data_IF_113716531010
#
_entry.id   IF_113716531010
#
_cell.length_a   1.000
_cell.length_b   1.000
_cell.length_c   1.000
_cell.angle_alpha   90.00
_cell.angle_beta   90.00
_cell.angle_gamma   90.00
#
_symmetry.space_group_name_H-M   'P 1'
#
loop_
_entity.id
_entity.type
_entity.pdbx_description
1 polymer ?
#
# COMPACT_ATOMS: atom_id res chain seq x y z
N UNK A 1 -25.02 13.39 4.82
CA UNK A 1 -24.57 14.36 4.69
C UNK A 1 -23.08 14.95 5.35
N UNK A 2 -22.57 14.07 5.79
CA UNK A 2 -21.46 14.26 6.99
C UNK A 2 -20.18 13.89 6.58
N UNK A 3 -19.77 14.04 5.32
CA UNK A 3 -18.26 14.68 5.16
C UNK A 3 -18.03 16.02 5.52
N UNK A 4 -18.77 16.97 5.81
CA UNK A 4 -18.53 18.08 6.23
C UNK A 4 -17.59 18.23 7.59
N UNK A 5 -17.71 17.54 8.61
CA UNK A 5 -17.51 17.81 10.21
C UNK A 5 -15.61 18.36 10.16
N UNK A 6 -15.00 16.92 9.60
CA UNK A 6 -13.47 17.24 9.58
C UNK A 6 -12.61 18.25 8.09
N UNK A 7 -13.62 18.58 7.34
CA UNK A 7 -12.61 20.11 6.47
C UNK A 7 -12.53 21.00 6.48
N UNK A 8 -12.85 21.37 8.20
CA UNK A 8 -12.58 22.70 8.55
C UNK A 8 -11.25 22.74 9.71
N UNK A 9 -10.66 22.32 9.83
CA UNK A 9 -8.86 21.80 10.00
C UNK A 9 -8.27 22.12 8.58
N UNK A 10 -7.86 22.96 8.11
CA UNK A 10 -7.02 22.73 7.28
C UNK A 10 -5.44 22.21 8.05
N UNK A 11 -4.90 22.70 8.84
CA UNK A 11 -4.41 21.69 9.83
C UNK A 11 -4.11 20.28 9.49
N UNK A 12 -5.26 19.69 9.77
CA UNK A 12 -5.36 17.96 9.77
C UNK A 12 -5.43 17.54 8.07
N UNK A 13 -6.07 18.10 7.71
CA UNK A 13 -5.94 18.23 6.30
C UNK A 13 -4.20 18.16 5.51
N UNK A 14 -3.83 19.19 5.98
CA UNK A 14 -2.38 19.29 5.45
C UNK A 14 -1.72 18.06 6.33
N UNK A 15 -1.67 18.01 7.38
CA UNK A 15 -0.81 16.87 8.28
C UNK A 15 -1.69 15.47 7.46
N UNK A 16 -2.33 15.59 6.97
CA UNK A 16 -3.07 14.05 6.22
C UNK A 16 -2.10 13.80 4.80
N UNK A 17 -2.09 15.23 4.29
CA UNK A 17 -1.05 15.07 2.72
C UNK A 17 0.06 15.17 2.76
N UNK A 18 0.91 15.62 3.88
CA UNK A 18 2.06 15.33 4.32
C UNK A 18 2.36 14.13 4.67
N UNK A 19 1.63 13.39 5.40
CA UNK A 19 1.75 11.87 5.76
C UNK A 19 1.71 10.83 4.86
N UNK A 20 0.47 10.97 3.87
CA UNK A 20 0.15 10.29 2.94
C UNK A 20 1.67 10.60 1.60
N UNK A 21 1.59 11.99 1.59
CA UNK A 21 3.10 12.19 0.68
C UNK A 21 4.27 11.44 0.90
N UNK A 22 4.64 11.92 2.21
CA UNK A 22 5.77 10.92 2.83
C UNK A 22 5.98 9.34 2.63
N UNK A 23 4.81 8.96 3.11
CA UNK A 23 4.37 7.79 3.00
C UNK A 23 4.37 7.15 1.52
N UNK A 24 3.55 7.80 0.76
CA UNK A 24 3.92 7.69 -0.53
C UNK A 24 5.03 7.90 -1.50
N UNK A 25 6.00 8.86 -1.44
CA UNK A 25 6.68 9.40 -1.81
C UNK A 25 8.37 8.66 -1.63
N UNK A 26 8.66 8.23 0.00
CA UNK A 26 9.44 7.72 0.00
C UNK A 26 9.49 6.24 0.25
N UNK A 27 8.74 5.71 0.18
CA UNK A 27 8.47 3.81 0.59
C UNK A 27 8.56 3.29 -0.35
N UNK A 28 7.80 3.77 -1.60
CA UNK A 28 8.49 3.14 -3.16
C UNK A 28 9.73 3.08 -3.69
N UNK A 29 10.24 4.33 -2.88
CA UNK A 29 11.51 4.11 -3.91
C UNK A 29 12.61 3.37 -2.76
N UNK A 30 12.25 3.68 -1.87
CA UNK A 30 13.12 2.78 -0.51
C UNK A 30 13.20 1.66 -1.25
N UNK A 31 11.85 0.62 -1.25
CA UNK A 31 11.76 -0.39 -1.67
C UNK A 31 12.37 -1.00 -2.77
N UNK A 32 11.95 -0.07 -3.81
CA UNK A 32 12.55 -0.70 -5.27
C UNK A 32 14.10 -0.45 -5.14
N UNK A 33 14.68 0.60 -4.24
CA UNK A 33 16.13 0.49 -3.65
C UNK A 33 16.34 -0.69 -4.01
N UNK A 34 16.01 -1.38 -2.49
CA UNK A 34 16.20 -2.26 -1.64
C UNK A 34 15.86 -3.62 -2.79
N UNK A 35 14.51 -3.77 -3.75
CA UNK A 35 14.25 -4.80 -4.51
C UNK A 35 15.43 -5.17 -5.57
N UNK A 36 15.67 -3.90 -6.30
CA UNK A 36 17.28 -4.06 -6.88
C UNK A 36 18.41 -4.57 -6.31
N UNK A 37 18.33 -4.09 -4.92
CA UNK A 37 19.99 -4.65 -4.54
C UNK A 37 19.55 -6.08 -3.64
N UNK A 38 18.25 -7.02 -3.86
CA UNK A 38 18.33 -7.89 -3.56
C UNK A 38 18.60 -9.02 -4.71
N UNK A 39 18.71 -8.78 -5.93
CA UNK A 39 18.43 -9.28 -7.36
C UNK A 39 19.81 -8.52 -8.17
N UNK A 40 20.88 -8.53 -7.78
CA UNK A 40 22.06 -7.88 -8.25
C UNK A 40 22.55 -8.43 -9.64
N UNK A 41 22.06 -9.67 -9.82
CA UNK A 41 22.15 -10.39 -11.23
C UNK A 41 20.94 -10.13 -11.97
N UNK A 42 20.01 -9.56 -11.73
CA UNK A 42 18.84 -9.14 -12.81
C UNK A 42 17.68 -7.80 -12.21
N UNK A 43 18.25 -6.97 -11.81
CA UNK A 43 17.53 -5.81 -11.75
C UNK A 43 16.39 -5.41 -12.49
N UNK A 44 16.16 -5.97 -13.59
CA UNK A 44 14.97 -5.99 -14.60
C UNK A 44 14.20 -6.60 -14.21
N UNK A 45 13.96 -7.98 -14.07
CA UNK A 45 12.88 -8.98 -13.39
C UNK A 45 12.55 -7.85 -11.74
N UNK A 46 13.44 -7.37 -11.11
CA UNK A 46 13.04 -7.32 -9.91
C UNK A 46 11.67 -5.85 -9.55
N UNK A 47 12.26 -4.73 -10.95
CA UNK A 47 11.77 -3.66 -11.32
C UNK A 47 10.58 -3.97 -11.46
N UNK A 48 10.07 -5.25 -12.67
CA UNK A 48 9.02 -5.99 -13.28
C UNK A 48 8.60 -6.70 -12.40
N UNK A 49 8.50 -6.94 -11.50
CA UNK A 49 7.84 -7.55 -10.53
C UNK A 49 7.44 -6.98 -9.66
N UNK A 50 7.75 -5.61 -9.24
CA UNK A 50 7.22 -4.36 -7.90
C UNK A 50 6.54 -4.18 -9.01
N UNK A 51 6.55 -3.47 -9.94
CA UNK A 51 5.58 -3.03 -11.27
C UNK A 51 4.36 -3.51 -11.38
N UNK A 52 4.37 -4.80 -11.41
CA UNK A 52 3.45 -6.07 -11.35
C UNK A 52 2.59 -5.86 -9.90
N UNK A 53 3.56 -6.03 -9.20
CA UNK A 53 2.56 -6.24 -7.75
C UNK A 53 1.84 -4.87 -7.33
N UNK A 54 2.33 -3.99 -7.94
CA UNK A 54 1.49 -2.89 -7.72
C UNK A 54 0.33 -2.40 -8.48
N UNK A 55 0.42 -3.06 -9.78
CA UNK A 55 -1.14 -3.45 -10.51
C UNK A 55 -1.85 -3.96 -9.61
N UNK A 56 -1.42 -5.18 -9.53
CA UNK A 56 -2.63 -6.59 -8.78
C UNK A 56 -3.13 -5.90 -7.83
N UNK A 57 -2.29 -4.96 -7.06
CA UNK A 57 -2.90 -4.18 -5.99
C UNK A 57 -3.67 -3.62 -5.85
N UNK A 58 -3.53 -2.64 -7.06
CA UNK A 58 -4.47 -1.01 -7.62
C UNK A 58 -5.85 -2.04 -8.20
N UNK A 59 -5.62 -2.93 -9.04
CA UNK A 59 -6.64 -3.33 -9.49
C UNK A 59 -7.91 -4.60 -8.53
N UNK A 60 -6.79 -5.31 -7.79
CA UNK A 60 -7.57 -5.98 -6.62
C UNK A 60 -8.47 -5.06 -5.55
N UNK A 61 -7.63 -4.30 -5.29
CA UNK A 61 -8.29 -3.29 -4.57
C UNK A 61 -9.23 -2.28 -4.48
N UNK A 62 -9.54 -2.28 -5.90
CA UNK A 62 -10.75 -1.50 -6.61
C UNK A 62 -11.37 -2.43 -7.24
N UNK A 63 -11.18 -3.31 -7.19
CA UNK A 63 -12.01 -4.14 -7.32
C UNK A 63 -13.06 -5.02 -5.78
N UNK A 64 -12.14 -4.81 -5.10
CA UNK A 64 -12.67 -5.26 -3.69
C UNK A 64 -13.44 -4.16 -2.96
N UNK A 65 -12.93 -3.04 -3.11
CA UNK A 65 -13.83 -1.71 -2.61
C UNK A 65 -14.82 -1.42 -3.57
N UNK A 66 -14.85 -1.53 -4.66
CA UNK A 66 -16.02 -1.51 -5.65
C UNK A 66 -17.33 -2.83 -5.00
N UNK A 67 -16.95 -3.57 -5.00
CA UNK A 67 -18.05 -4.60 -4.70
C UNK A 67 -18.24 -4.06 -3.36
N UNK A 68 -17.84 -3.82 -2.21
CA UNK A 68 -18.27 -3.83 -0.96
C UNK A 68 -19.05 -2.43 -0.96
N UNK A 69 -18.37 -1.05 -1.65
CA UNK A 69 -19.64 -0.23 -2.02
C UNK A 69 -20.38 -0.53 -2.26
N UNK A 70 -20.66 -1.68 -3.41
CA UNK A 70 -21.98 -1.46 -4.35
C UNK A 70 -23.11 -2.38 -3.03
N UNK A 71 -22.33 -3.62 -2.25
CA UNK A 71 -23.30 -4.52 -1.66
C UNK A 71 -23.92 -3.78 -0.26
N UNK A 72 -22.86 -2.79 0.00
CA UNK A 72 -22.69 -2.56 2.02
C UNK A 72 -22.71 -1.17 1.61
N UNK A 73 -23.04 -0.13 0.86
CA UNK A 73 -22.39 1.45 0.98
C UNK A 73 -21.56 1.53 1.49
N UNK A 74 -21.08 2.73 1.83
CA UNK A 74 -20.07 3.74 1.85
C UNK A 74 -19.13 3.31 3.28
N UNK A 75 -20.15 2.72 4.16
CA UNK A 75 -19.86 2.27 5.88
C UNK A 75 -18.92 1.05 5.88
N UNK A 76 -18.99 0.38 4.90
CA UNK A 76 -17.78 -1.16 4.51
C UNK A 76 -16.74 -0.67 4.19
N UNK A 77 -16.11 0.30 3.76
CA UNK A 77 -14.91 0.81 3.05
C UNK A 77 -13.98 1.03 4.12
N UNK A 78 -13.82 1.32 5.90
CA UNK A 78 -12.63 1.69 6.02
C UNK A 78 -12.87 -0.32 6.53
N UNK A 79 -13.53 -1.16 7.04
CA UNK A 79 -13.64 -2.20 7.49
C UNK A 79 -12.84 -3.08 6.10
N UNK A 80 -13.10 -2.91 5.25
CA UNK A 80 -12.50 -3.64 3.78
C UNK A 80 -11.27 -3.01 3.53
N UNK A 81 -10.86 -1.96 4.08
CA UNK A 81 -9.52 -1.52 4.15
C UNK A 81 -8.46 -1.85 4.81
N UNK A 82 -9.05 -1.95 6.48
CA UNK A 82 -8.51 -2.38 7.41
C UNK A 82 -8.31 -4.10 7.58
N UNK A 83 -9.57 -4.69 6.32
CA UNK A 83 -8.82 -6.25 6.33
C UNK A 83 -7.86 -6.33 5.32
N UNK A 84 -7.78 -5.42 3.97
CA UNK A 84 -6.65 -5.73 3.39
C UNK A 84 -5.65 -5.37 3.87
N UNK A 85 -5.23 -4.33 5.00
CA UNK A 85 -4.55 -3.43 5.29
C UNK A 85 -3.95 -4.68 6.43
N UNK A 86 -4.45 -5.82 7.26
CA UNK A 86 -4.01 -6.72 7.99
C UNK A 86 -3.15 -7.45 7.11
N UNK A 87 -4.27 -8.13 6.33
CA UNK A 87 -3.40 -9.16 5.30
C UNK A 87 -1.86 -8.61 4.52
N UNK A 88 -1.86 -7.16 4.45
CA UNK A 88 -0.91 -7.19 4.01
C UNK A 88 0.30 -6.73 4.88
N UNK A 89 -0.04 -6.73 6.24
CA UNK A 89 0.82 -6.40 7.35
C UNK A 89 1.08 -8.47 7.83
N UNK A 90 0.26 -8.90 7.15
CA UNK A 90 0.44 -10.69 7.51
C UNK A 90 1.57 -10.95 6.87
N UNK A 91 1.22 -10.58 5.51
CA UNK A 91 2.50 -10.96 4.11
C UNK A 91 3.73 -10.51 4.34
N UNK A 92 3.73 -8.98 4.80
CA UNK A 92 4.74 -8.28 4.79
C UNK A 92 5.65 -8.85 6.07
N UNK A 93 4.99 -9.92 7.07
CA UNK A 93 5.52 -10.22 8.10
C UNK A 93 6.43 -11.58 8.20
N UNK A 94 5.16 -12.74 7.20
CA UNK A 94 5.86 -14.16 6.90
C UNK A 94 6.89 -14.03 5.88
N UNK A 95 6.46 -12.94 4.91
CA UNK A 95 7.88 -12.71 3.99
C UNK A 95 9.21 -11.95 4.15
N UNK A 96 9.38 -11.51 5.54
CA UNK A 96 10.21 -11.03 6.48
C UNK A 96 11.43 -12.37 6.75
N UNK A 97 10.96 -13.43 7.14
CA UNK A 97 11.69 -14.82 6.79
C UNK A 97 12.06 -15.25 5.46
N UNK A 98 11.97 -14.66 4.29
CA UNK A 98 12.32 -15.22 2.78
C UNK A 98 12.79 -13.92 2.47
N UNK A 99 12.76 -12.56 3.06
CA UNK A 99 13.28 -11.40 1.97
C UNK A 99 14.78 -10.75 2.26
N UNK A 100 15.26 -11.70 3.40
CA UNK A 100 16.81 -11.23 3.71
C UNK A 100 17.17 -12.01 4.03
N UNK A 101 18.16 -12.59 3.08
CA UNK A 101 18.72 -13.94 3.34
C UNK A 101 20.22 -13.56 4.25
N UNK A 102 20.96 -14.06 5.19
CA UNK A 102 22.36 -13.44 5.76
C UNK A 102 23.17 -13.25 4.74
N UNK A 103 23.91 -11.78 4.86
CA UNK A 103 24.96 -11.47 4.67
C UNK A 103 26.18 -12.56 4.81
N UNK A 104 26.65 -13.50 4.03
CA UNK A 104 27.67 -14.10 4.17
C UNK A 104 28.91 -13.14 3.44
#
# INVERSE_FOLDING_TARGET
MSFGLFGHSTAAVLLGAFLWGGTHGGIPTLMQTAGVRAAPQDPDTANSLWVTGWNIGMAGGSLLGGAALTRTGTGALPWTAAALLAAAVLTAALARRNGFPPAD
#
